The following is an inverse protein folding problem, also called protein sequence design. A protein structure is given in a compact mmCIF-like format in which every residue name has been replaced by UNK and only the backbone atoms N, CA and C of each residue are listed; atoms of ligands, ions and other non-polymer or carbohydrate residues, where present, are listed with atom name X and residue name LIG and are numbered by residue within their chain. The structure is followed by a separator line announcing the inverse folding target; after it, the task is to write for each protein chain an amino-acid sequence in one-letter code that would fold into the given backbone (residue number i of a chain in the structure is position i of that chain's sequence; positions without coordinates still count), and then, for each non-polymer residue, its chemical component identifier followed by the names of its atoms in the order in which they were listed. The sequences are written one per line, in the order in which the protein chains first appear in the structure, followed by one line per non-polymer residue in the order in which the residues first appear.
data_IF_059969458452
#
_entry.id   IF_059969458452
#
_cell.length_a   1.000
_cell.length_b   1.000
_cell.length_c   1.000
_cell.angle_alpha   90.00
_cell.angle_beta   90.00
_cell.angle_gamma   90.00
#
_symmetry.space_group_name_H-M   'P 1'
#
loop_
_entity.id
_entity.type
_entity.pdbx_description
1 polymer ?
#
# COMPACT_ATOMS: atom_id res chain seq x y z
N UNK A 1 8.65 -11.87 2.06
CA UNK A 1 8.67 -11.54 3.83
C UNK A 1 7.63 -10.99 4.44
N UNK A 2 7.16 -11.32 5.52
CA UNK A 2 6.06 -11.24 6.46
C UNK A 2 6.44 -10.32 7.33
N UNK A 3 5.68 -9.62 7.55
CA UNK A 3 5.66 -8.38 8.82
C UNK A 3 4.56 -8.70 9.19
N UNK A 4 3.91 -9.35 10.80
CA UNK A 4 2.82 -9.17 11.56
C UNK A 4 2.44 -7.33 12.29
N UNK A 5 3.84 -6.85 12.17
CA UNK A 5 3.12 -5.19 13.04
C UNK A 5 2.65 -4.73 12.23
N UNK A 6 1.65 -3.21 13.33
CA UNK A 6 1.07 -2.59 12.42
C UNK A 6 2.34 -1.20 12.75
N UNK A 7 1.83 -0.63 11.08
CA UNK A 7 2.42 0.72 10.87
C UNK A 7 1.94 1.59 9.95
N UNK A 8 2.32 3.26 10.76
CA UNK A 8 1.30 4.08 10.31
C UNK A 8 2.60 4.67 9.09
N UNK A 9 1.95 5.35 8.01
CA UNK A 9 3.07 5.75 6.78
C UNK A 9 2.08 6.82 5.90
N UNK A 10 2.64 7.39 5.79
CA UNK A 10 1.76 8.81 5.17
C UNK A 10 2.64 7.97 3.89
N UNK A 11 1.54 8.72 2.32
CA UNK A 11 1.23 8.04 0.95
C UNK A 11 0.47 8.73 0.40
N UNK A 12 0.22 8.03 -0.59
CA UNK A 12 -0.80 8.03 -1.64
C UNK A 12 -1.99 6.66 -1.88
N UNK A 13 -3.14 6.93 -2.03
CA UNK A 13 -3.91 5.63 -2.20
C UNK A 13 -4.61 5.94 -3.82
N UNK A 14 -4.70 4.92 -4.14
CA UNK A 14 -5.32 4.69 -5.29
C UNK A 14 -6.31 4.06 -5.77
N UNK A 15 -7.70 3.78 -5.43
CA UNK A 15 -8.49 3.00 -6.24
C UNK A 15 -8.90 3.09 -7.61
N UNK A 16 -8.71 2.04 -8.31
CA UNK A 16 -8.82 1.84 -9.50
C UNK A 16 -10.12 1.77 -9.78
N UNK A 17 -10.45 2.31 -10.79
CA UNK A 17 -12.22 1.80 -11.31
C UNK A 17 -11.49 0.72 -12.89
N UNK A 18 -10.59 0.77 -13.48
CA UNK A 18 -10.69 -0.49 -14.10
C UNK A 18 -9.07 -0.15 -14.89
N UNK A 19 -8.23 -0.94 -14.32
CA UNK A 19 -7.08 -1.34 -14.14
C UNK A 19 -6.61 -2.43 -15.42
N UNK A 20 -5.74 -2.13 -16.41
CA UNK A 20 -5.79 -4.02 -17.39
C UNK A 20 -5.10 -5.02 -16.60
N UNK A 21 -3.76 -4.38 -15.27
CA UNK A 21 -3.21 -4.98 -14.48
C UNK A 21 -3.62 -5.28 -13.09
N UNK A 22 -4.43 -4.30 -12.58
CA UNK A 22 -4.44 -4.29 -10.95
C UNK A 22 -6.39 -4.31 -11.34
N UNK A 23 -6.88 -4.04 -12.33
CA UNK A 23 -8.67 -4.32 -11.94
C UNK A 23 -9.24 -3.31 -11.08
N UNK A 24 -9.93 -3.69 -10.31
CA UNK A 24 -10.68 -2.39 -9.21
C UNK A 24 -9.92 -2.78 -7.88
N UNK A 25 -8.16 -2.55 -7.73
CA UNK A 25 -7.85 -2.83 -6.75
C UNK A 25 -7.51 -1.28 -6.11
N UNK A 26 -7.06 -1.73 -4.98
CA UNK A 26 -6.89 -0.38 -3.85
C UNK A 26 -5.80 -0.55 -3.88
N UNK A 27 -4.66 0.54 -4.12
CA UNK A 27 -2.82 0.23 -3.95
C UNK A 27 -3.15 1.94 -3.46
N UNK A 28 -1.79 1.92 -2.23
CA UNK A 28 -1.27 2.59 -1.61
C UNK A 28 0.44 2.78 -1.73
N UNK A 29 0.61 4.02 -2.01
CA UNK A 29 2.14 3.92 -2.69
C UNK A 29 2.78 5.04 -1.34
N UNK A 30 3.64 4.47 -1.11
CA UNK A 30 4.05 5.23 0.37
C UNK A 30 4.86 6.35 -0.29
N UNK A 31 4.95 7.75 0.85
CA UNK A 31 5.63 9.10 0.10
C UNK A 31 7.00 8.99 0.33
N UNK A 32 7.68 8.96 -0.30
CA UNK A 32 9.38 8.49 -0.48
C UNK A 32 10.10 9.98 -0.21
N UNK A 33 9.33 11.04 -0.26
CA UNK A 33 9.80 11.86 0.95
C UNK A 33 9.55 11.76 2.61
N UNK A 34 9.00 11.22 3.22
CA UNK A 34 8.62 11.08 4.24
C UNK A 34 9.62 10.24 4.73
N UNK A 35 10.43 10.03 5.33
CA UNK A 35 11.75 9.41 5.92
C UNK A 35 11.18 8.55 7.57
N UNK A 36 9.90 8.81 7.94
CA UNK A 36 9.42 8.10 8.89
C UNK A 36 8.90 6.82 8.38
N UNK A 37 8.16 7.26 7.53
CA UNK A 37 7.42 6.13 6.84
C UNK A 37 7.96 5.15 5.85
N UNK A 38 9.02 5.27 5.56
CA UNK A 38 10.18 4.68 4.65
C UNK A 38 10.94 4.18 5.95
N UNK A 39 11.58 4.64 6.86
CA UNK A 39 12.19 3.67 7.68
C UNK A 39 11.76 2.44 8.65
N UNK A 40 10.10 3.16 8.81
CA UNK A 40 9.83 1.78 9.75
C UNK A 40 8.75 0.92 8.45
N UNK A 41 9.31 1.09 7.27
CA UNK A 41 8.83 -0.04 6.54
C UNK A 41 10.43 -1.14 6.13
N UNK A 42 10.44 -2.28 6.40
CA UNK A 42 11.46 -3.08 5.78
C UNK A 42 11.89 -2.75 4.39
N UNK A 43 12.91 -2.78 3.90
CA UNK A 43 13.32 -2.49 2.40
C UNK A 43 14.32 -4.10 2.28
N UNK A 44 13.86 -4.57 0.97
CA UNK A 44 14.95 -5.56 0.49
C UNK A 44 16.15 -4.87 -0.05
N UNK A 45 17.55 -4.99 -0.07
CA UNK A 45 18.57 -3.78 -0.46
C UNK A 45 18.67 -3.76 -2.17
N UNK A 46 17.95 -5.41 -3.03
CA UNK A 46 18.02 -5.54 -3.88
C UNK A 46 16.46 -5.16 -4.56
N UNK A 47 15.81 -5.06 -3.61
CA UNK A 47 14.75 -4.42 -4.13
C UNK A 47 14.50 -2.67 -4.35
N UNK A 48 14.71 -2.53 -5.91
CA UNK A 48 15.00 -0.56 -5.88
C UNK A 48 13.26 -0.30 -6.65
N UNK A 49 11.73 -1.11 -6.62
CA UNK A 49 11.04 -0.57 -6.60
C UNK A 49 9.75 0.67 -5.76
N UNK A 50 9.55 1.41 -6.34
CA UNK A 50 8.73 1.94 -4.92
C UNK A 50 8.20 1.26 -3.90
N UNK A 51 7.59 1.41 -3.06
CA UNK A 51 7.12 0.95 -1.80
C UNK A 51 5.66 1.02 -2.02
N UNK A 52 4.86 0.11 -2.47
CA UNK A 52 3.48 0.33 -3.05
C UNK A 52 3.01 -0.91 -2.56
N UNK A 53 1.64 -0.78 -1.79
CA UNK A 53 0.88 -1.94 -1.37
C UNK A 53 -0.50 -2.23 -2.07
N UNK A 54 -0.72 -3.21 -2.13
CA UNK A 54 -1.77 -3.75 -2.85
C UNK A 54 -2.56 -4.04 -1.46
N UNK A 55 -4.05 -3.26 -1.24
CA UNK A 55 -4.75 -3.38 0.08
C UNK A 55 -5.57 -5.27 0.27
N UNK A 56 -5.50 -6.25 1.18
CA UNK A 56 -6.19 -7.25 0.64
C UNK A 56 -7.33 -7.37 1.09
N UNK A 57 -7.78 -6.30 2.22
CA UNK A 57 -9.14 -6.25 2.70
C UNK A 57 -9.79 -4.88 1.88
N UNK A 58 -9.95 -5.24 0.56
CA UNK A 58 -10.92 -4.35 -0.36
C UNK A 58 -12.06 -4.22 0.06
N UNK A 59 -12.56 -4.69 0.82
CA UNK A 59 -14.25 -3.89 1.26
C UNK A 59 -13.91 -3.46 1.89
N UNK A 60 -13.16 -2.93 2.94
CA UNK A 60 -13.03 -2.39 4.25
C UNK A 60 -11.82 -1.30 3.45
N UNK A 61 -10.78 -1.39 2.60
CA UNK A 61 -9.92 -0.36 2.37
C UNK A 61 -10.93 1.08 1.00
N UNK A 62 -12.36 0.20 1.08
CA UNK A 62 -13.28 1.38 -0.31
C UNK A 62 -13.89 1.50 0.39
N UNK A 63 -14.26 1.41 2.02
CA UNK A 63 -15.75 2.08 2.71
C UNK A 63 -14.85 3.41 3.60
N UNK A 64 -13.17 2.97 3.53
CA UNK A 64 -12.61 4.12 4.18
C UNK A 64 -11.96 5.26 4.03
N UNK A 65 -11.34 4.86 2.51
CA UNK A 65 -10.97 5.56 1.45
C UNK A 65 -11.26 6.76 0.76
N UNK A 66 -12.47 5.92 -0.69
CA UNK A 66 -12.65 6.53 -1.45
C UNK A 66 -13.73 5.76 -2.60
N UNK A 67 -13.99 6.47 -3.63
CA UNK A 67 -14.99 5.36 -4.33
C UNK A 67 -13.64 4.90 -5.66
N UNK A 68 -14.22 3.84 -6.36
CA UNK A 68 -13.52 4.32 -7.58
C UNK A 68 -13.00 5.25 -8.55
N UNK A 69 -12.16 4.98 -8.91
CA UNK A 69 -11.20 6.31 -9.50
C UNK A 69 -10.53 7.12 -8.66
N UNK A 70 -11.35 7.34 -7.41
CA UNK A 70 -10.22 8.22 -6.50
C UNK A 70 -9.13 8.00 -6.04
N UNK A 71 -7.98 9.09 -5.62
CA UNK A 71 -6.72 9.19 -5.06
C UNK A 71 -7.00 10.18 -4.86
N UNK A 72 -5.90 10.03 -3.48
CA UNK A 72 -5.75 11.28 -2.48
C UNK A 72 -4.39 10.68 -1.66
N UNK A 73 -3.72 11.78 -1.26
CA UNK A 73 -2.71 11.27 0.18
C UNK A 73 -3.17 11.93 1.40
N UNK A 74 -3.10 10.79 2.06
CA UNK A 74 -3.57 10.17 3.29
C UNK A 74 -2.64 9.75 4.08
N UNK A 75 -2.89 9.40 5.66
CA UNK A 75 -1.96 8.84 6.63
C UNK A 75 -2.61 7.66 6.69
N UNK A 76 -2.30 6.26 7.19
CA UNK A 76 -2.91 5.08 6.85
C UNK A 76 -2.16 4.00 8.02
N UNK A 77 -2.60 2.89 8.92
CA UNK A 77 -2.17 2.49 9.89
C UNK A 77 -2.39 0.98 8.94
N UNK A 78 -1.32 0.12 8.36
CA UNK A 78 -1.29 -0.93 8.00
C UNK A 78 -0.69 -2.26 8.36
N UNK A 79 -0.94 -3.56 8.00
CA UNK A 79 -0.65 -4.94 9.17
C UNK A 79 -0.64 -5.72 8.05
N UNK A 80 0.00 -6.66 8.51
CA UNK A 80 0.40 -7.83 7.88
C UNK A 80 0.80 -7.98 6.64
N UNK A 81 1.52 -7.18 6.03
CA UNK A 81 2.64 -6.56 5.27
C UNK A 81 3.03 -7.52 4.46
N UNK A 82 3.06 -8.00 3.18
CA UNK A 82 4.15 -8.76 2.92
C UNK A 82 4.94 -8.24 1.84
N UNK A 83 6.42 -8.21 1.95
CA UNK A 83 7.30 -7.92 0.42
C UNK A 83 7.51 -9.07 -0.10
N UNK A 84 6.99 -8.68 -1.44
CA UNK A 84 7.03 -9.81 -2.64
C UNK A 84 7.69 -9.43 -3.79
N UNK A 85 9.04 -10.37 -3.26
CA UNK A 85 10.14 -9.79 -4.32
C UNK A 85 10.57 -11.35 -5.58
N UNK A 86 10.15 -11.20 -6.39
CA UNK A 86 10.31 -12.55 -7.63
C UNK A 86 10.78 -12.04 -8.75
N UNK A 87 12.39 -11.50 -9.01
CA UNK A 87 12.51 -11.24 -10.35
C UNK A 87 12.11 -11.56 -11.24
N UNK A 88 11.58 -11.14 -12.31
CA UNK A 88 10.91 -11.69 -14.00
C UNK A 88 9.78 -12.23 -13.36
N UNK A 89 8.81 -11.43 -12.59
CA UNK A 89 7.22 -12.06 -12.49
C UNK A 89 6.67 -10.37 -11.64
N UNK A 90 5.38 -10.65 -12.34
CA UNK A 90 4.52 -9.32 -11.85
C UNK A 90 3.79 -9.94 -10.24
N UNK A 91 4.81 -9.70 -9.19
CA UNK A 91 4.52 -9.82 -7.83
C UNK A 91 4.40 -8.58 -7.25
N UNK A 92 3.42 -8.47 -6.42
CA UNK A 92 2.85 -6.64 -5.35
C UNK A 92 3.24 -7.00 -4.10
N UNK A 93 3.45 -6.11 -3.62
CA UNK A 93 3.79 -5.83 -2.15
C UNK A 93 2.21 -5.89 -1.45
N UNK A 94 1.42 -6.47 -0.69
CA UNK A 94 0.61 -6.48 -0.18
C UNK A 94 0.35 -6.18 1.26
N UNK A 95 -1.02 -5.46 1.91
CA UNK A 95 -0.76 -5.41 3.20
C UNK A 95 -2.09 -4.95 3.39
N UNK A 96 -2.89 -5.62 4.64
CA UNK A 96 -4.32 -5.06 5.29
C UNK A 96 -4.15 -3.97 5.88
N UNK A 97 -5.70 -2.77 5.54
CA UNK A 97 -5.69 -1.23 6.22
C UNK A 97 -6.24 -1.95 7.64
N UNK A 98 -5.85 -1.11 8.31
CA UNK A 98 -6.34 -0.86 10.21
C UNK A 98 -7.26 0.30 10.23
N UNK A 99 -6.10 1.50 9.59
CA UNK A 99 -7.02 2.50 9.95
C UNK A 99 -6.68 3.80 8.89
N UNK A 100 -7.39 4.73 8.72
CA UNK A 100 -7.17 5.70 8.33
C UNK A 100 -7.04 7.12 8.86
N UNK A 101 -6.11 7.69 9.23
CA UNK A 101 -5.93 9.50 9.76
C UNK A 101 -6.22 10.09 9.08
N UNK A 102 -7.68 10.42 9.07
CA UNK A 102 -7.92 11.88 8.14
C UNK A 102 -7.29 13.09 8.67
N UNK A 103 -7.00 14.04 7.86
CA UNK A 103 -6.56 15.39 8.05
C UNK A 103 -7.47 15.82 8.35
#
# INVERSE_FOLDING_TARGET
MQFRGEVTISGTYTHYDDSAMLGHQVVFEVDSLDRDSITALPVLKQDNRNNWFVMKNHDFAREELGPKGSSSRITLTIKEFHINYEPGTDVWNTAKLVSVQSK
#
